data_IF_103313186501
#
_entry.id   IF_103313186501
#
_cell.length_a   1.000
_cell.length_b   1.000
_cell.length_c   1.000
_cell.angle_alpha   90.00
_cell.angle_beta   90.00
_cell.angle_gamma   90.00
#
_symmetry.space_group_name_H-M   'P 1'
#
loop_
_entity.id
_entity.type
_entity.pdbx_description
1 polymer ?
#
# COMPACT_ATOMS: atom_id res chain seq x y z
N UNK A 1 -17.37 -7.63 35.06
CA UNK A 1 -16.94 -8.27 34.10
C UNK A 1 -15.74 -8.60 33.78
N UNK A 2 -15.00 -9.78 34.39
CA UNK A 2 -13.82 -10.63 34.30
C UNK A 2 -13.06 -10.55 33.37
N UNK A 3 -11.64 -9.54 33.35
CA UNK A 3 -10.94 -9.52 31.91
C UNK A 3 -10.64 -10.07 30.94
N UNK A 4 -10.93 -11.66 31.47
CA UNK A 4 -10.89 -12.66 30.18
C UNK A 4 -12.33 -12.84 29.34
N UNK A 5 -13.40 -12.94 30.23
CA UNK A 5 -14.78 -12.44 29.61
C UNK A 5 -14.65 -11.64 28.59
N UNK A 6 -13.95 -10.50 29.10
CA UNK A 6 -14.42 -8.98 28.14
C UNK A 6 -13.31 -9.64 27.04
N UNK A 7 -12.32 -10.21 26.91
CA UNK A 7 -11.35 -10.58 25.78
C UNK A 7 -11.83 -11.68 24.98
N UNK A 8 -12.57 -12.61 25.98
CA UNK A 8 -13.14 -13.61 24.63
C UNK A 8 -14.50 -13.30 24.29
N UNK A 9 -15.24 -12.11 24.92
CA UNK A 9 -16.22 -11.46 23.72
C UNK A 9 -15.69 -10.82 22.63
N UNK A 10 -15.33 -9.75 22.63
CA UNK A 10 -14.14 -9.07 21.97
C UNK A 10 -13.41 -9.67 20.58
N UNK A 11 -12.85 -10.63 20.90
CA UNK A 11 -11.95 -11.62 20.16
C UNK A 11 -13.19 -12.54 19.09
N UNK A 12 -13.98 -13.10 19.89
CA UNK A 12 -15.34 -13.74 18.93
C UNK A 12 -15.80 -12.47 18.08
N UNK A 13 -16.31 -11.24 18.07
CA UNK A 13 -16.84 -10.70 17.73
C UNK A 13 -15.94 -10.14 16.63
N UNK A 14 -14.68 -9.67 16.89
CA UNK A 14 -13.99 -9.78 15.88
C UNK A 14 -13.70 -10.74 14.96
N UNK A 15 -13.56 -11.71 15.16
CA UNK A 15 -13.42 -12.85 14.32
C UNK A 15 -15.22 -12.88 13.37
N UNK A 16 -16.27 -12.60 14.18
CA UNK A 16 -17.58 -13.03 13.22
C UNK A 16 -17.40 -12.10 12.06
N UNK A 17 -17.15 -10.60 12.87
CA UNK A 17 -17.59 -9.57 11.89
C UNK A 17 -15.96 -9.38 10.59
N UNK A 18 -15.22 -9.57 11.25
CA UNK A 18 -13.83 -9.79 9.77
C UNK A 18 -14.37 -10.87 8.96
N UNK A 19 -14.43 -12.32 9.17
CA UNK A 19 -15.47 -13.16 8.58
C UNK A 19 -16.62 -12.63 7.82
N UNK A 20 -17.26 -12.03 8.31
CA UNK A 20 -18.57 -11.47 7.57
C UNK A 20 -17.96 -10.28 6.31
N UNK A 21 -17.11 -9.59 7.03
CA UNK A 21 -16.36 -8.33 5.97
C UNK A 21 -16.01 -9.37 4.85
N UNK A 22 -15.13 -10.61 4.94
CA UNK A 22 -14.23 -11.57 4.17
C UNK A 22 -15.88 -11.74 3.18
N UNK A 23 -15.94 -12.87 3.39
CA UNK A 23 -17.12 -13.04 2.78
C UNK A 23 -18.24 -12.42 2.35
N UNK A 24 -18.17 -10.79 2.53
CA UNK A 24 -19.12 -9.90 1.90
C UNK A 24 -18.31 -9.74 0.22
N UNK A 25 -17.09 -9.11 1.02
CA UNK A 25 -16.12 -8.62 -0.28
C UNK A 25 -15.85 -10.15 -1.11
N UNK A 26 -15.83 -11.30 -0.90
CA UNK A 26 -15.61 -12.48 -1.73
C UNK A 26 -16.65 -12.47 -2.61
N UNK A 27 -18.26 -12.02 -1.99
CA UNK A 27 -18.93 -12.44 -2.31
C UNK A 27 -19.27 -11.39 -3.71
N UNK A 28 -18.86 -10.24 -2.99
CA UNK A 28 -19.24 -9.14 -4.45
C UNK A 28 -18.00 -9.58 -5.74
N UNK A 29 -16.91 -9.85 -4.84
CA UNK A 29 -16.02 -10.37 -5.95
C UNK A 29 -16.34 -11.49 -7.25
N UNK A 30 -16.51 -12.32 -6.22
CA UNK A 30 -17.35 -13.94 -6.94
C UNK A 30 -18.31 -13.40 -8.22
N UNK A 31 -19.30 -12.90 -7.67
CA UNK A 31 -20.61 -11.83 -8.52
C UNK A 31 -19.67 -11.05 -10.01
N UNK A 32 -18.91 -10.33 -9.56
CA UNK A 32 -18.22 -9.53 -10.63
C UNK A 32 -17.17 -10.24 -11.48
N UNK A 33 -17.09 -11.56 -10.83
CA UNK A 33 -15.79 -12.46 -11.75
C UNK A 33 -16.75 -12.98 -12.65
N UNK A 34 -18.09 -13.36 -12.39
CA UNK A 34 -19.05 -14.27 -13.02
C UNK A 34 -19.65 -13.24 -13.99
N UNK A 35 -20.17 -12.03 -14.03
CA UNK A 35 -20.35 -11.07 -14.64
C UNK A 35 -19.36 -10.51 -15.87
N UNK A 36 -18.34 -10.08 -15.62
CA UNK A 36 -17.73 -10.01 -16.72
C UNK A 36 -16.19 -10.93 -17.37
N UNK A 37 -16.36 -12.06 -16.16
CA UNK A 37 -14.76 -12.62 -17.02
C UNK A 37 -13.41 -12.67 -16.97
N UNK A 38 -13.23 -11.26 -15.57
CA UNK A 38 -12.38 -10.62 -15.36
C UNK A 38 -12.04 -10.78 -13.77
N UNK A 39 -10.92 -10.81 -12.90
CA UNK A 39 -10.51 -10.44 -11.77
C UNK A 39 -9.99 -8.85 -11.58
N UNK A 40 -10.56 -8.35 -10.83
CA UNK A 40 -10.31 -7.19 -10.21
C UNK A 40 -9.43 -7.75 -9.12
N UNK A 41 -7.72 -7.60 -9.24
CA UNK A 41 -7.01 -7.37 -8.69
C UNK A 41 -6.98 -6.52 -7.21
N UNK A 42 -7.46 -5.38 -7.17
CA UNK A 42 -7.99 -4.70 -6.12
C UNK A 42 -8.24 -5.15 -4.87
N UNK A 43 -9.51 -6.19 -5.11
CA UNK A 43 -10.68 -6.84 -4.39
C UNK A 43 -9.59 -7.64 -3.55
N UNK A 44 -8.55 -8.90 -4.70
CA UNK A 44 -7.54 -9.47 -3.45
C UNK A 44 -6.89 -8.62 -2.46
N UNK A 45 -6.12 -7.36 -3.15
CA UNK A 45 -5.72 -6.57 -2.33
C UNK A 45 -6.35 -6.19 -0.85
N UNK A 46 -7.27 -5.63 -1.25
CA UNK A 46 -7.90 -5.27 0.28
C UNK A 46 -8.12 -6.34 0.82
N UNK A 47 -8.95 -7.55 0.37
CA UNK A 47 -9.40 -8.57 1.27
C UNK A 47 -7.93 -8.90 2.38
N UNK A 48 -6.65 -9.31 1.39
CA UNK A 48 -5.61 -9.32 1.67
C UNK A 48 -4.98 -8.29 3.20
N UNK A 49 -5.66 -6.68 2.57
CA UNK A 49 -4.94 -6.15 3.76
C UNK A 49 -5.85 -6.09 5.15
N UNK A 50 -7.64 -6.64 4.75
CA UNK A 50 -8.03 -6.60 5.69
C UNK A 50 -7.93 -8.05 6.58
N UNK A 51 -7.29 -8.90 6.59
CA UNK A 51 -6.43 -10.07 6.89
C UNK A 51 -5.69 -9.26 7.73
N UNK A 52 -4.48 -8.41 7.27
CA UNK A 52 -3.34 -8.11 7.86
C UNK A 52 -3.71 -7.11 8.86
N UNK A 53 -5.10 -6.58 9.09
CA UNK A 53 -5.06 -5.49 9.82
C UNK A 53 -6.26 -6.59 11.22
N UNK A 54 -6.55 -7.54 11.03
CA UNK A 54 -7.40 -8.55 11.67
C UNK A 54 -5.91 -9.05 12.43
N UNK A 55 -5.06 -9.94 12.11
CA UNK A 55 -4.07 -10.31 12.76
C UNK A 55 -3.27 -8.95 13.52
N UNK A 56 -3.08 -8.22 13.24
CA UNK A 56 -2.35 -6.99 14.17
C UNK A 56 -3.75 -6.39 14.94
N UNK A 57 -4.94 -6.23 15.18
CA UNK A 57 -5.48 -6.16 16.07
C UNK A 57 -5.74 -7.48 17.14
N UNK A 58 -5.59 -8.59 16.80
CA UNK A 58 -5.47 -9.77 17.51
C UNK A 58 -4.39 -9.81 18.34
N UNK A 59 -3.07 -9.75 17.83
CA UNK A 59 -1.96 -9.26 18.43
C UNK A 59 -1.81 -8.30 19.59
N UNK A 60 -2.76 -6.90 19.34
CA UNK A 60 -2.90 -5.72 20.47
C UNK A 60 -3.72 -6.08 21.70
N UNK A 61 -4.51 -7.02 20.94
CA UNK A 61 -5.81 -6.99 22.07
C UNK A 61 -5.18 -7.75 23.35
N UNK A 62 -3.97 -8.29 23.52
CA UNK A 62 -3.66 -9.10 24.24
C UNK A 62 -3.08 -8.00 25.31
N UNK A 63 -2.64 -7.03 25.14
CA UNK A 63 -1.41 -5.83 25.72
C UNK A 63 -2.91 -4.47 25.77
N UNK A 64 -4.22 -4.65 25.95
CA UNK A 64 -4.91 -3.94 25.65
C UNK A 64 -5.45 -3.67 27.30
N UNK A 65 -5.39 -2.23 27.45
CA UNK A 65 -5.95 -1.97 29.11
C UNK A 65 -7.54 -2.23 29.27
N UNK A 66 -7.51 -2.53 30.53
CA UNK A 66 -9.10 -3.09 30.77
C UNK A 66 -9.90 -1.93 30.66
N UNK A 67 -9.73 -0.38 30.54
CA UNK A 67 -10.55 0.86 30.34
C UNK A 67 -10.68 0.53 29.03
N UNK A 68 -9.59 0.49 28.30
CA UNK A 68 -9.65 0.57 26.67
C UNK A 68 -10.77 -0.49 26.09
N UNK A 69 -10.89 -2.07 26.90
CA UNK A 69 -11.07 -3.08 26.58
C UNK A 69 -12.71 -2.89 26.65
N UNK A 70 -13.06 -1.82 27.95
CA UNK A 70 -14.57 -1.78 27.94
C UNK A 70 -15.18 -0.59 27.12
N UNK A 71 -14.64 0.53 26.21
CA UNK A 71 -14.34 1.26 25.57
C UNK A 71 -14.78 0.31 24.15
N UNK A 72 -13.94 -0.89 23.64
CA UNK A 72 -13.76 -0.90 22.84
C UNK A 72 -15.00 -2.44 22.62
N UNK A 73 -15.25 -2.77 23.78
CA UNK A 73 -16.22 -3.81 23.88
C UNK A 73 -17.72 -3.04 23.87
N UNK A 74 -17.90 -2.07 23.98
CA UNK A 74 -19.22 -1.16 23.67
C UNK A 74 -19.19 -0.38 22.39
N UNK A 75 -18.48 -0.48 21.59
CA UNK A 75 -18.67 0.11 20.14
C UNK A 75 -18.11 -0.99 19.12
N UNK A 76 -19.35 -1.64 18.53
CA UNK A 76 -19.17 -2.80 17.58
C UNK A 76 -18.45 -2.23 16.52
N UNK A 77 -18.68 -0.95 16.08
CA UNK A 77 -17.89 -0.25 15.03
C UNK A 77 -16.76 -0.05 15.23
N UNK A 78 -15.99 0.22 16.01
CA UNK A 78 -14.57 0.53 16.17
C UNK A 78 -13.94 -0.69 16.21
N UNK A 79 -14.39 -2.00 16.42
CA UNK A 79 -13.42 -3.05 16.14
C UNK A 79 -13.33 -3.22 14.49
N UNK A 80 -14.56 -3.04 14.36
CA UNK A 80 -14.28 -3.33 12.54
C UNK A 80 -13.64 -2.62 11.91
N UNK A 81 -13.22 -1.06 12.04
CA UNK A 81 -12.50 -0.13 11.58
C UNK A 81 -11.27 -0.68 11.46
N UNK A 82 -10.75 -1.27 12.20
CA UNK A 82 -9.10 -1.34 12.38
C UNK A 82 -8.95 -2.27 11.18
N UNK A 83 -9.39 -3.47 10.97
CA UNK A 83 -9.12 -4.82 10.06
C UNK A 83 -9.55 -3.54 8.89
N UNK A 84 -10.39 -2.83 8.90
CA UNK A 84 -11.07 -2.09 6.87
C UNK A 84 -9.93 -1.05 6.83
N UNK A 85 -9.25 -0.58 7.80
CA UNK A 85 -7.94 0.36 7.39
C UNK A 85 -6.83 -0.21 7.16
N UNK A 86 -6.75 -1.88 7.55
CA UNK A 86 -5.56 -2.42 7.10
C UNK A 86 -6.01 -2.88 5.41
N UNK A 87 -6.95 -2.89 4.86
CA UNK A 87 -7.35 -3.16 3.57
C UNK A 87 -7.43 -1.95 2.98
N UNK A 88 -7.36 -0.84 3.39
CA UNK A 88 -7.40 1.04 2.81
C UNK A 88 -5.80 0.88 2.59
N UNK A 89 -4.96 0.97 3.60
CA UNK A 89 -3.47 0.66 3.69
C UNK A 89 -2.70 -0.29 2.35
N UNK A 90 -3.52 -1.56 2.55
CA UNK A 90 -3.10 -2.11 1.21
C UNK A 90 -3.74 -1.79 -0.66
N UNK A 91 -4.62 -1.30 -0.25
CA UNK A 91 -4.53 -0.02 -1.76
C UNK A 91 -4.17 0.70 -2.15
N UNK A 92 -3.32 1.84 -0.77
CA UNK A 92 -2.65 2.49 -1.18
C UNK A 92 -1.33 2.66 -1.22
N UNK A 93 -0.58 1.05 -0.74
CA UNK A 93 0.35 0.57 -1.41
C UNK A 93 0.29 0.16 -2.93
N UNK A 94 -0.53 -0.37 -3.28
CA UNK A 94 -0.55 -0.91 -4.50
C UNK A 94 -0.70 0.17 -5.11
N UNK A 95 -1.02 1.33 -4.77
CA UNK A 95 -1.22 2.41 -5.69
C UNK A 95 -0.07 2.86 -6.29
N UNK A 96 0.62 2.88 -4.78
CA UNK A 96 2.64 2.93 -4.95
C UNK A 96 3.25 1.98 -5.80
N UNK A 97 3.11 0.74 -5.90
CA UNK A 97 3.56 0.00 -6.89
C UNK A 97 3.40 0.00 -8.19
N UNK A 98 1.81 0.56 -8.10
CA UNK A 98 1.48 0.66 -10.05
C UNK A 98 1.75 2.24 -10.27
N UNK A 99 2.18 2.84 -9.90
CA UNK A 99 2.76 4.33 -10.10
C UNK A 99 4.27 4.32 -10.08
N UNK A 100 5.01 3.29 -10.08
CA UNK A 100 6.30 2.92 -10.46
C UNK A 100 7.44 3.56 -8.86
N UNK A 101 6.69 4.04 -8.19
CA UNK A 101 7.40 5.16 -6.82
C UNK A 101 8.55 4.18 -6.37
N UNK A 102 7.91 3.26 -5.92
CA UNK A 102 8.85 1.88 -5.20
C UNK A 102 8.62 0.70 -6.69
N UNK A 103 10.29 0.19 -6.98
CA UNK A 103 10.17 -0.74 -7.42
C UNK A 103 11.66 -1.63 -7.10
N UNK A 104 12.19 -2.85 -7.86
CA UNK A 104 13.09 -3.96 -7.09
C UNK A 104 12.71 -5.31 -7.52
N UNK A 105 13.21 -6.20 -7.00
CA UNK A 105 13.57 -7.59 -7.35
C UNK A 105 11.90 -8.25 -6.27
N UNK A 106 12.00 -7.56 -4.97
CA UNK A 106 11.57 -7.76 -3.84
C UNK A 106 9.98 -7.43 -4.14
N UNK A 107 9.46 -6.55 -5.11
CA UNK A 107 8.24 -5.84 -5.36
C UNK A 107 7.72 -6.18 -6.27
N UNK A 108 6.30 -6.00 -6.88
CA UNK A 108 5.56 -6.68 -7.82
C UNK A 108 5.17 -6.07 -8.76
N UNK A 109 5.78 -6.64 -10.20
CA UNK A 109 5.83 -6.30 -11.55
C UNK A 109 4.34 -5.98 -12.09
N UNK A 110 4.00 -5.46 -12.71
CA UNK A 110 2.41 -5.54 -13.51
C UNK A 110 2.71 -5.40 -14.86
N UNK A 111 1.91 -5.89 -15.67
CA UNK A 111 1.34 -5.56 -17.19
C UNK A 111 -0.06 -4.42 -16.43
N UNK A 112 0.37 -3.24 -17.24
CA UNK A 112 -1.11 -1.68 -17.22
C UNK A 112 -1.15 -1.90 -18.76
N UNK A 113 -2.30 -1.72 -19.09
CA UNK A 113 -2.90 -1.58 -20.57
C UNK A 113 -2.46 -0.21 -20.89
N UNK A 114 -2.03 -0.16 -21.87
CA UNK A 114 -1.41 1.53 -22.41
C UNK A 114 -3.17 2.16 -23.30
N UNK A 115 -2.95 3.59 -22.93
CA UNK A 115 -4.26 4.36 -23.81
C UNK A 115 -3.98 4.18 -25.80
N UNK A 116 -5.60 3.69 -25.86
CA UNK A 116 -5.15 4.07 -27.31
C UNK A 116 -5.10 5.36 -28.08
N UNK A 117 -4.52 6.47 -27.68
CA UNK A 117 -4.98 7.64 -27.84
C UNK A 117 -4.90 8.45 -26.67
N UNK A 118 -6.25 9.25 -26.71
CA UNK A 118 -6.31 9.62 -25.39
C UNK A 118 -6.83 9.10 -24.60
N UNK A 119 -6.92 9.27 -22.82
CA UNK A 119 -7.31 8.89 -22.27
C UNK A 119 -9.15 9.12 -22.31
N UNK A 120 -9.69 8.06 -22.15
CA UNK A 120 -11.49 8.12 -21.96
C UNK A 120 -11.94 7.29 -20.54
N UNK A 121 -13.50 7.12 -20.85
CA UNK A 121 -13.64 6.39 -19.66
C UNK A 121 -14.05 5.22 -19.98
N UNK A 122 -13.24 4.43 -21.06
CA UNK A 122 -12.95 2.96 -21.61
C UNK A 122 -11.44 2.61 -21.28
N UNK A 123 -10.59 3.95 -20.69
CA UNK A 123 -9.29 3.58 -20.60
C UNK A 123 -9.15 3.16 -18.64
N UNK A 124 -10.25 3.83 -18.24
CA UNK A 124 -9.87 3.79 -16.78
C UNK A 124 -10.86 2.33 -16.49
N UNK A 125 -12.01 2.01 -16.94
CA UNK A 125 -12.40 0.05 -16.94
C UNK A 125 -11.56 -0.36 -17.10
N UNK A 126 -10.72 -0.28 -17.95
CA UNK A 126 -9.33 -1.00 -18.84
C UNK A 126 -8.25 -1.03 -17.69
N UNK A 127 -7.94 0.05 -17.07
CA UNK A 127 -6.85 0.14 -16.24
C UNK A 127 -6.96 -0.79 -14.72
N UNK A 128 -8.55 -0.78 -14.71
CA UNK A 128 -9.10 -1.04 -13.19
C UNK A 128 -9.02 -2.43 -13.34
N UNK A 129 -9.53 -3.11 -15.02
CA UNK A 129 -9.89 -4.21 -14.87
C UNK A 129 -8.78 -5.35 -15.62
N UNK A 130 -7.90 -4.81 -16.32
CA UNK A 130 -6.98 -5.34 -17.26
C UNK A 130 -5.58 -5.14 -16.32
N UNK A 131 -5.30 -4.53 -14.93
CA UNK A 131 -4.24 -4.46 -14.55
C UNK A 131 -3.93 -5.43 -14.00
N UNK A 132 -2.82 -6.16 -14.23
CA UNK A 132 -2.14 -7.58 -13.50
C UNK A 132 -1.32 -7.71 -13.21
N UNK A 133 -0.23 -8.61 -12.28
CA UNK A 133 1.01 -8.87 -11.75
C UNK A 133 1.25 -10.02 -13.07
N UNK A 134 2.27 -9.34 -13.60
CA UNK A 134 3.31 -10.13 -14.47
C UNK A 134 3.34 -11.38 -14.50
N UNK A 135 3.71 -11.86 -13.45
CA UNK A 135 3.94 -13.68 -13.54
C UNK A 135 2.91 -13.99 -11.60
N UNK A 136 2.99 -15.06 -11.63
CA UNK A 136 2.65 -15.73 -10.00
C UNK A 136 3.65 -15.19 -9.17
N UNK A 137 4.60 -15.19 -9.29
CA UNK A 137 5.46 -14.49 -8.75
C UNK A 137 5.18 -12.90 -7.80
N UNK A 138 4.39 -12.52 -8.65
CA UNK A 138 4.46 -10.79 -9.13
C UNK A 138 2.84 -11.12 -8.08
N UNK A 139 2.35 -11.90 -8.06
CA UNK A 139 0.84 -11.78 -7.71
C UNK A 139 1.07 -11.90 -5.98
N UNK A 140 2.03 -13.21 -5.95
CA UNK A 140 2.62 -13.43 -4.32
C UNK A 140 2.69 -12.54 -3.51
N UNK A 141 3.91 -11.69 -3.91
CA UNK A 141 4.55 -10.53 -3.55
C UNK A 141 4.19 -9.59 -3.36
N UNK A 142 2.93 -9.25 -4.52
CA UNK A 142 1.57 -7.91 -3.99
C UNK A 142 0.76 -8.69 -2.95
N UNK A 143 0.18 -9.90 -2.69
CA UNK A 143 -0.58 -10.41 -1.38
C UNK A 143 0.09 -10.11 -0.09
N UNK A 144 1.83 -11.05 -0.34
CA UNK A 144 2.41 -10.76 0.96
C UNK A 144 2.82 -8.77 1.49
N UNK A 145 2.70 -8.00 0.79
CA UNK A 145 2.55 -6.87 1.05
C UNK A 145 1.38 -6.31 1.07
N UNK A 146 0.27 -6.45 0.35
CA UNK A 146 -1.04 -6.23 0.80
C UNK A 146 -1.33 -6.28 2.22
N UNK A 147 -0.62 -7.78 2.78
CA UNK A 147 -1.15 -8.55 4.08
C UNK A 147 0.14 -7.02 5.07
N UNK A 148 1.13 -7.13 4.43
CA UNK A 148 2.17 -6.47 5.65
C UNK A 148 1.39 -4.42 5.70
N UNK A 149 0.72 -4.56 4.64
CA UNK A 149 0.19 -3.39 5.21
C UNK A 149 -0.53 -2.96 5.47
N UNK A 150 -1.48 -3.98 5.62
CA UNK A 150 -2.53 -4.10 6.50
C UNK A 150 -2.04 -4.38 7.94
N UNK A 151 -1.09 -5.24 8.48
CA UNK A 151 -0.65 -5.19 9.52
C UNK A 151 0.05 -4.40 10.33
N UNK A 152 0.53 -3.38 9.30
CA UNK A 152 1.35 -2.13 10.34
C UNK A 152 0.53 -1.14 9.78
N UNK A 153 0.29 -0.70 10.04
CA UNK A 153 -0.98 1.11 10.07
C UNK A 153 0.01 1.87 10.28
N UNK A 154 1.53 2.00 10.46
CA UNK A 154 2.57 2.62 10.11
C UNK A 154 3.80 2.43 8.80
N UNK A 155 3.89 1.07 8.44
CA UNK A 155 4.59 0.84 7.49
C UNK A 155 4.24 1.48 6.20
N UNK A 156 3.00 1.76 5.41
CA UNK A 156 2.77 2.77 4.65
C UNK A 156 3.36 4.40 4.86
N UNK A 157 3.14 5.04 5.85
CA UNK A 157 3.89 5.92 6.17
C UNK A 157 4.79 6.44 5.82
N UNK A 158 5.87 5.07 6.76
CA UNK A 158 6.96 5.21 6.69
C UNK A 158 7.88 5.04 5.03
N UNK A 159 7.13 4.26 4.37
CA UNK A 159 7.30 4.02 3.20
C UNK A 159 7.31 5.31 2.21
N UNK A 160 6.26 6.24 2.28
CA UNK A 160 6.17 7.47 1.63
C UNK A 160 7.02 8.29 2.14
N UNK A 161 7.30 8.33 3.35
CA UNK A 161 8.58 9.48 4.31
C UNK A 161 10.01 9.24 3.48
N UNK A 162 10.51 7.82 3.69
CA UNK A 162 11.61 7.70 2.93
C UNK A 162 11.46 7.72 1.23
N UNK A 163 10.94 7.24 0.74
CA UNK A 163 10.43 7.65 -0.74
C UNK A 163 10.75 9.29 -0.84
N UNK A 164 10.15 10.44 -0.20
CA UNK A 164 10.14 11.87 -0.01
C UNK A 164 11.71 12.14 -0.04
N UNK A 165 12.61 11.73 0.89
CA UNK A 165 13.64 11.98 2.03
C UNK A 165 14.86 11.17 0.68
N UNK A 166 14.47 10.19 -0.07
CA UNK A 166 15.64 9.75 -1.27
C UNK A 166 15.15 11.16 -2.51
N UNK A 167 14.10 11.49 -2.75
CA UNK A 167 13.78 12.06 -3.54
C UNK A 167 14.55 13.69 -3.55
N UNK A 168 14.90 14.38 -2.48
CA UNK A 168 14.92 15.13 -2.14
C UNK A 168 16.92 15.26 -2.06
N UNK A 169 16.99 14.05 -1.27
CA UNK A 169 18.62 13.93 -1.65
C UNK A 169 19.16 13.84 -2.85
N UNK A 170 18.42 13.17 -3.71
CA UNK A 170 19.15 12.87 -5.34
C UNK A 170 18.61 14.55 -5.95
N UNK A 171 17.79 15.49 -5.59
CA UNK A 171 17.85 16.58 -5.97
C UNK A 171 19.40 17.57 -5.38
N UNK A 172 19.35 17.40 -4.50
CA UNK A 172 20.93 18.20 -3.81
C UNK A 172 22.32 17.25 -4.02
N UNK A 173 22.31 16.52 -4.47
CA UNK A 173 23.02 15.84 -5.66
C UNK A 173 23.39 16.34 -7.03
N UNK A 174 21.80 16.52 -7.47
CA UNK A 174 22.32 17.04 -8.86
C UNK A 174 22.67 18.51 -8.76
N UNK A 175 22.29 19.22 -7.68
CA UNK A 175 22.78 20.66 -7.60
C UNK A 175 23.63 20.79 -7.59
N UNK A 176 24.67 20.01 -6.54
CA UNK A 176 26.16 19.74 -6.32
C UNK A 176 26.77 19.63 -6.96
N UNK A 177 26.92 18.85 -8.22
CA UNK A 177 27.31 18.01 -9.33
C UNK A 177 27.12 19.30 -10.46
N UNK A 178 25.62 19.72 -10.36
CA UNK A 178 25.35 20.76 -11.37
C UNK A 178 26.06 22.41 -11.14
N UNK A 179 26.64 22.40 -9.87
CA UNK A 179 27.38 23.66 -9.53
C UNK A 179 28.68 23.59 -9.77
N UNK A 180 29.28 22.29 -9.30
CA UNK A 180 30.68 22.02 -9.55
C UNK A 180 31.61 21.70 -11.26
N UNK A 181 30.36 21.74 -11.57
CA UNK A 181 30.55 21.51 -13.38
C UNK A 181 30.61 22.96 -13.91
N UNK A 182 29.92 23.71 -13.37
CA UNK A 182 29.62 25.53 -13.67
C UNK A 182 31.23 26.10 -13.23
N UNK A 183 31.85 25.98 -12.02
CA UNK A 183 32.52 26.45 -11.41
C UNK A 183 33.84 25.80 -12.26
N UNK A 184 34.03 24.39 -12.25
CA UNK A 184 35.53 23.83 -13.06
C UNK A 184 35.09 24.27 -14.54
N UNK A 185 34.10 24.65 -15.63
CA UNK A 185 34.33 25.34 -16.53
C UNK A 185 34.20 26.79 -16.90
N UNK A 186 34.30 27.50 -15.58
CA UNK A 186 34.59 28.57 -15.68
C UNK A 186 35.99 28.88 -15.28
N UNK A 187 36.65 28.36 -14.35
CA UNK A 187 38.16 27.93 -14.23
C UNK A 187 38.89 27.53 -15.13
N UNK A 188 38.69 27.10 -16.00
CA UNK A 188 38.89 26.87 -17.50
C UNK A 188 38.98 27.48 -18.23
N UNK A 189 38.08 28.12 -18.24
CA UNK A 189 38.14 29.53 -19.55
C UNK A 189 38.56 30.61 -18.69
N UNK A 190 38.81 30.83 -17.61
CA UNK A 190 39.87 31.66 -16.91
C UNK A 190 41.18 31.68 -17.22
N UNK A 191 41.48 30.31 -17.27
CA UNK A 191 42.72 29.64 -17.06
C UNK A 191 43.33 29.93 -18.24
N UNK A 192 42.65 29.64 -19.39
CA UNK A 192 42.86 29.29 -20.55
C UNK A 192 43.46 30.87 -21.41
N UNK A 193 42.39 32.14 -20.51
CA UNK A 193 42.06 33.22 -21.31
C UNK A 193 43.61 34.06 -20.78
N UNK A 194 44.41 33.76 -19.53
CA UNK A 194 45.77 34.22 -18.94
C UNK A 194 46.63 33.61 -20.10
N UNK A 195 46.40 32.33 -20.32
CA UNK A 195 47.57 31.98 -21.04
C UNK A 195 47.77 32.49 -22.44
N UNK A 196 46.88 32.98 -22.94
CA UNK A 196 46.42 33.59 -24.33
C UNK A 196 46.93 35.46 -24.52
N UNK A 197 47.57 36.05 -23.19
CA UNK A 197 47.97 36.92 -23.42
C UNK A 197 49.52 36.97 -22.42
#
# INVERSE_FOLDING_TARGET
MDRVTGVYILTKRLIIMTAVSICIFTALFSATFLHEGRLMVSWAVFVCGILGGFVSIQQRVKTVTDQELRLLTRSWFQILLIPIFGGLFALVLYSLFLSGIISGHMFPWFYIPEPDGHPDNAYIVSFLTETYPATGQDMAKLLFWSFVAGFSERFVPQIINRVTDQVEEDERQKDKSGSGKRDAAAEEKETAEVRTK
#
